data_IF_017114013035
#
_entry.id   IF_017114013035
#
_cell.length_a   1.000
_cell.length_b   1.000
_cell.length_c   1.000
_cell.angle_alpha   90.00
_cell.angle_beta   90.00
_cell.angle_gamma   90.00
#
_symmetry.space_group_name_H-M   'P 1'
#
loop_
_entity.id
_entity.type
_entity.pdbx_description
1 polymer ?
#
# COMPACT_ATOMS: atom_id res chain seq x y z
N UNK A 1 4.73 -13.03 10.13
CA UNK A 1 3.87 -12.03 10.25
C UNK A 1 4.10 -11.13 9.02
N UNK A 2 2.77 -10.80 8.58
CA UNK A 2 2.95 -10.03 7.51
C UNK A 2 2.73 -8.80 7.55
N UNK A 3 3.51 -7.47 7.31
CA UNK A 3 2.90 -6.27 7.54
C UNK A 3 1.88 -5.44 6.87
N UNK A 4 1.01 -4.49 6.61
CA UNK A 4 0.69 -3.70 6.04
C UNK A 4 1.21 -3.71 4.95
N UNK A 5 2.29 -2.85 5.29
CA UNK A 5 3.31 -2.03 3.99
C UNK A 5 3.44 -3.10 3.29
N UNK A 6 4.23 -4.45 3.71
CA UNK A 6 4.04 -5.04 3.04
C UNK A 6 3.79 -5.76 2.13
N UNK A 7 2.49 -6.46 2.51
CA UNK A 7 1.19 -6.80 1.58
C UNK A 7 1.23 -5.51 0.73
N UNK A 8 0.85 -4.14 0.71
CA UNK A 8 0.82 -3.59 0.11
C UNK A 8 1.60 -3.17 -0.73
N UNK A 9 3.10 -3.19 -0.61
CA UNK A 9 3.88 -3.40 -1.76
C UNK A 9 3.94 -4.76 -2.47
N UNK A 10 3.65 -5.60 -2.23
CA UNK A 10 3.30 -6.97 -2.71
C UNK A 10 2.24 -7.00 -3.97
N UNK A 11 1.43 -6.06 -3.40
CA UNK A 11 -0.26 -6.19 -4.38
C UNK A 11 0.17 -5.04 -5.39
N UNK A 12 0.57 -3.96 -5.12
CA UNK A 12 1.00 -2.89 -5.84
C UNK A 12 1.90 -3.55 -7.39
N UNK A 13 2.76 -4.39 -6.84
CA UNK A 13 3.73 -4.98 -7.58
C UNK A 13 2.55 -5.92 -8.47
N UNK A 14 2.02 -6.39 -8.13
CA UNK A 14 1.14 -7.23 -9.02
C UNK A 14 -0.22 -7.03 -10.17
N UNK A 15 -0.57 -5.57 -9.49
CA UNK A 15 -1.44 -4.54 -10.29
C UNK A 15 -0.24 -4.57 -11.41
N UNK A 16 0.54 -3.74 -11.01
CA UNK A 16 1.37 -3.34 -12.42
C UNK A 16 1.98 -4.05 -13.12
N UNK A 17 2.27 -5.05 -12.60
CA UNK A 17 2.65 -6.00 -13.67
C UNK A 17 1.90 -6.41 -14.60
N UNK A 18 0.42 -6.76 -14.17
CA UNK A 18 -0.71 -7.16 -14.98
C UNK A 18 -1.29 -6.31 -16.07
N UNK A 19 -1.55 -4.86 -15.48
CA UNK A 19 -2.26 -3.53 -16.17
C UNK A 19 -1.15 -2.86 -17.12
N UNK A 20 0.37 -3.28 -16.77
CA UNK A 20 1.44 -2.64 -17.69
C UNK A 20 2.49 -3.65 -17.61
N UNK A 21 2.19 -4.77 -18.51
CA UNK A 21 3.92 -5.70 -18.03
C UNK A 21 4.71 -5.20 -19.11
N UNK A 22 4.63 -4.22 -20.22
CA UNK A 22 5.32 -3.94 -21.05
C UNK A 22 6.78 -2.41 -19.95
N UNK A 23 5.63 -1.94 -18.99
CA UNK A 23 6.69 -1.19 -18.32
C UNK A 23 7.29 -1.90 -17.49
N UNK A 24 7.12 -3.08 -16.84
CA UNK A 24 7.59 -3.86 -15.50
C UNK A 24 9.06 -4.76 -16.00
N UNK A 25 9.12 -5.22 -17.39
CA UNK A 25 9.76 -5.71 -18.74
C UNK A 25 10.86 -4.27 -18.56
N UNK A 26 10.55 -2.99 -18.55
CA UNK A 26 11.36 -1.68 -19.25
C UNK A 26 11.69 -1.58 -18.01
N UNK A 27 11.64 -1.83 -16.52
CA UNK A 27 12.07 -1.28 -15.48
C UNK A 27 12.90 -2.66 -14.74
N UNK A 28 12.76 -3.71 -15.57
CA UNK A 28 14.01 -4.89 -14.75
C UNK A 28 15.34 -4.30 -15.66
N UNK A 29 14.73 -3.85 -17.05
CA UNK A 29 15.80 -3.80 -18.03
C UNK A 29 16.89 -2.40 -17.71
N UNK A 30 15.84 -1.61 -16.81
CA UNK A 30 16.93 -0.59 -16.25
C UNK A 30 17.65 -0.57 -14.94
N UNK A 31 17.20 -1.69 -14.53
CA UNK A 31 17.45 -1.84 -13.27
C UNK A 31 19.15 -2.68 -13.67
N UNK A 32 19.15 -3.75 -14.78
CA UNK A 32 20.35 -4.42 -14.79
C UNK A 32 21.40 -3.18 -15.50
N UNK A 33 20.81 -2.29 -16.47
CA UNK A 33 21.85 -1.46 -17.04
C UNK A 33 22.26 -0.33 -16.16
N UNK A 34 21.56 -0.29 -14.97
CA UNK A 34 21.73 0.68 -13.74
C UNK A 34 22.80 0.06 -12.98
N UNK A 35 22.77 -1.50 -13.22
CA UNK A 35 23.99 -1.99 -11.92
C UNK A 35 24.75 -2.34 -12.73
N UNK A 36 25.27 -2.30 -14.17
CA UNK A 36 25.86 -2.52 -15.20
C UNK A 36 26.78 -1.16 -15.36
N UNK A 37 26.20 0.10 -15.21
CA UNK A 37 26.64 1.10 -15.42
C UNK A 37 27.31 2.04 -13.84
N UNK A 38 26.47 1.55 -12.77
CA UNK A 38 27.55 1.36 -11.29
C UNK A 38 28.49 0.73 -11.43
N UNK A 39 29.05 -0.27 -11.94
CA UNK A 39 30.19 -1.17 -12.00
C UNK A 39 31.14 -1.00 -13.30
N UNK A 40 30.74 -0.62 -14.07
CA UNK A 40 31.50 0.03 -14.79
C UNK A 40 32.04 1.45 -14.69
N UNK A 41 31.44 2.09 -14.15
CA UNK A 41 31.92 3.43 -13.47
C UNK A 41 32.95 3.69 -12.50
N UNK A 42 32.88 2.35 -11.33
CA UNK A 42 33.73 1.92 -10.26
C UNK A 42 34.46 1.33 -10.74
N UNK A 43 34.90 0.54 -11.57
CA UNK A 43 36.40 -0.29 -12.60
C UNK A 43 37.26 0.94 -13.11
N UNK A 44 36.26 2.60 -13.53
CA UNK A 44 36.95 3.19 -14.42
C UNK A 44 37.67 3.73 -13.21
N UNK A 45 36.86 4.40 -11.83
CA UNK A 45 37.45 4.42 -11.06
C UNK A 45 38.51 4.39 -10.83
N UNK A 46 38.45 2.90 -10.42
CA UNK A 46 39.83 2.15 -10.19
C UNK A 46 41.10 2.17 -11.00
N UNK A 47 40.31 1.99 -12.09
CA UNK A 47 41.82 2.27 -12.92
C UNK A 47 42.56 3.77 -13.20
N UNK A 48 41.86 4.69 -13.17
CA UNK A 48 42.00 5.52 -12.61
C UNK A 48 42.97 6.05 -11.53
N UNK A 49 42.35 5.30 -10.41
CA UNK A 49 43.38 5.07 -9.13
C UNK A 49 44.76 4.42 -9.42
N UNK A 50 44.76 3.72 -10.42
CA UNK A 50 45.96 2.08 -10.55
C UNK A 50 46.74 3.55 -11.25
N UNK A 51 46.27 4.28 -12.31
CA UNK A 51 47.45 5.06 -12.98
C UNK A 51 47.94 6.20 -12.28
N UNK A 52 46.68 7.12 -11.28
CA UNK A 52 47.98 7.86 -10.42
C UNK A 52 48.28 7.30 -9.10
N UNK A 53 48.30 6.28 -8.83
CA UNK A 53 49.32 5.56 -7.68
C UNK A 53 50.44 5.13 -8.12
N UNK A 54 50.39 4.81 -9.54
CA UNK A 54 52.19 4.64 -9.93
C UNK A 54 52.98 5.95 -9.61
N UNK A 55 54.30 5.70 -8.63
CA UNK A 55 55.15 6.48 -8.72
C UNK A 55 55.90 7.10 -9.92
N UNK A 56 55.78 8.36 -10.41
CA UNK A 56 56.39 8.95 -11.37
C UNK A 56 56.08 9.82 -12.05
N UNK A 57 56.92 11.03 -12.83
CA UNK A 57 56.26 12.08 -13.35
C UNK A 57 55.04 11.75 -14.74
N UNK A 58 53.76 11.79 -13.87
CA UNK A 58 52.66 11.71 -14.72
C UNK A 58 52.10 12.58 -16.46
N UNK A 59 53.11 13.74 -15.75
CA UNK A 59 53.01 14.54 -17.11
C UNK A 59 54.26 14.05 -17.88
N UNK A 60 55.30 13.08 -17.97
CA UNK A 60 55.69 12.89 -19.00
C UNK A 60 55.50 11.52 -19.71
N UNK A 61 54.23 10.82 -19.16
CA UNK A 61 53.85 9.69 -19.81
C UNK A 61 52.47 9.93 -20.55
N UNK A 62 53.02 9.77 -21.74
CA UNK A 62 51.75 10.32 -22.83
C UNK A 62 50.54 9.37 -22.79
N UNK A 63 50.93 8.02 -22.14
CA UNK A 63 50.14 6.61 -22.34
C UNK A 63 49.10 6.96 -20.99
N UNK A 64 49.60 6.67 -19.95
CA UNK A 64 48.52 7.44 -18.67
C UNK A 64 47.70 9.01 -18.92
N UNK A 65 47.91 10.03 -19.95
CA UNK A 65 47.68 11.15 -20.06
C UNK A 65 46.11 10.46 -21.11
N UNK A 66 46.63 9.71 -21.61
CA UNK A 66 45.44 9.12 -23.15
C UNK A 66 44.19 8.78 -22.32
N UNK A 67 44.88 7.50 -21.26
CA UNK A 67 43.88 6.40 -20.59
C UNK A 67 42.88 7.53 -19.36
N UNK A 68 43.52 8.57 -18.72
CA UNK A 68 42.89 9.06 -18.17
C UNK A 68 41.67 9.92 -18.97
N UNK A 69 42.62 10.36 -20.03
CA UNK A 69 41.63 11.28 -21.35
C UNK A 69 40.31 10.17 -21.50
N UNK A 70 40.54 9.09 -22.16
CA UNK A 70 39.28 8.31 -22.39
C UNK A 70 38.89 7.35 -21.55
N UNK A 71 39.08 7.51 -20.10
CA UNK A 71 38.85 7.26 -18.95
C UNK A 71 37.64 8.09 -18.33
N UNK A 72 37.78 9.54 -18.43
CA UNK A 72 37.32 10.75 -17.75
C UNK A 72 35.79 10.76 -19.42
N UNK A 73 36.15 10.70 -20.60
CA UNK A 73 35.09 10.89 -21.71
C UNK A 73 34.22 9.72 -21.14
N UNK A 74 34.51 8.24 -21.08
CA UNK A 74 33.33 6.93 -20.76
C UNK A 74 33.16 7.67 -19.85
N UNK A 75 33.41 8.17 -18.85
CA UNK A 75 32.40 8.33 -17.42
C UNK A 75 31.43 9.40 -17.76
N UNK A 76 32.03 10.48 -18.21
CA UNK A 76 30.91 11.67 -18.55
C UNK A 76 29.77 11.08 -19.55
N UNK A 77 29.72 10.20 -20.37
CA UNK A 77 29.06 9.49 -21.38
C UNK A 77 28.11 8.13 -20.48
N UNK A 78 28.94 7.77 -19.35
CA UNK A 78 28.22 6.53 -18.35
C UNK A 78 27.21 7.40 -17.67
N UNK A 79 27.95 8.38 -17.25
CA UNK A 79 27.13 9.38 -16.02
C UNK A 79 26.00 9.96 -16.70
N UNK A 80 25.62 10.45 -18.61
CA UNK A 80 24.87 11.37 -18.71
C UNK A 80 23.82 10.17 -19.11
N UNK A 81 24.14 8.79 -19.23
CA UNK A 81 23.12 7.82 -19.42
C UNK A 81 22.23 7.29 -18.13
N UNK A 82 23.26 7.21 -17.13
CA UNK A 82 22.44 7.05 -15.55
C UNK A 82 21.54 8.06 -15.37
N UNK A 83 22.01 9.34 -15.38
CA UNK A 83 20.76 10.33 -15.27
C UNK A 83 19.82 10.50 -16.12
N UNK A 84 19.89 9.39 -17.44
CA UNK A 84 18.62 9.47 -18.18
C UNK A 84 17.39 8.31 -17.27
N UNK A 85 18.30 7.21 -17.14
CA UNK A 85 18.00 5.67 -16.64
C UNK A 85 17.20 6.01 -15.53
N UNK A 86 17.86 7.50 -14.47
CA UNK A 86 17.32 7.78 -13.39
C UNK A 86 15.86 8.46 -13.62
N UNK A 87 15.67 9.24 -14.18
CA UNK A 87 14.73 9.93 -14.89
C UNK A 87 13.42 8.92 -15.29
N UNK A 88 14.05 8.02 -16.16
CA UNK A 88 13.16 6.93 -16.59
C UNK A 88 12.59 6.09 -15.47
N UNK A 89 13.24 6.08 -14.67
CA UNK A 89 12.90 5.15 -13.27
C UNK A 89 12.08 5.88 -12.53
N UNK A 90 11.82 7.39 -12.38
CA UNK A 90 10.99 7.93 -11.84
C UNK A 90 9.62 8.18 -12.34
N UNK A 91 9.94 8.23 -13.49
CA UNK A 91 8.13 8.29 -14.14
C UNK A 91 7.74 6.99 -14.41
N UNK A 92 8.57 5.84 -13.87
CA UNK A 92 7.99 4.56 -14.12
C UNK A 92 7.42 4.48 -12.91
N UNK A 93 7.97 4.87 -12.16
CA UNK A 93 7.63 4.44 -10.39
C UNK A 93 6.23 5.64 -9.63
N UNK A 94 6.45 7.18 -10.93
CA UNK A 94 5.56 7.66 -10.47
C UNK A 94 4.02 6.90 -11.27
N UNK A 95 4.12 6.43 -12.33
CA UNK A 95 3.07 5.56 -13.66
C UNK A 95 2.51 4.39 -12.18
N UNK A 96 3.58 3.34 -11.53
CA UNK A 96 2.95 2.64 -10.73
C UNK A 96 2.37 2.74 -9.55
N UNK A 97 2.68 4.73 -9.06
CA UNK A 97 2.19 4.58 -7.83
C UNK A 97 0.63 5.28 -7.77
N UNK A 98 0.70 5.34 -9.12
CA UNK A 98 -1.11 5.53 -9.40
C UNK A 98 -2.03 4.42 -9.43
N UNK A 99 -1.24 3.14 -8.82
CA UNK A 99 -2.23 2.35 -8.95
C UNK A 99 -2.07 1.67 -6.80
N UNK A 100 -1.15 2.54 -6.60
CA UNK A 100 -1.14 2.42 -4.81
C UNK A 100 -2.62 2.61 -4.43
N UNK A 101 -3.42 2.98 -4.50
CA UNK A 101 -4.98 2.93 -3.86
C UNK A 101 -5.90 2.01 -3.83
N UNK A 102 -5.80 1.21 -5.05
CA UNK A 102 -5.59 0.05 -5.42
C UNK A 102 -5.62 -1.42 -4.36
N UNK A 103 -3.81 -1.28 -3.97
CA UNK A 103 -3.07 -2.53 -3.22
C UNK A 103 -3.35 -1.57 -1.87
N UNK A 104 -3.80 -0.30 -1.36
CA UNK A 104 -3.89 0.05 -0.34
C UNK A 104 -5.85 -0.10 0.65
N UNK A 105 -6.51 -0.67 -1.03
CA UNK A 105 -7.67 -0.56 -0.63
C UNK A 105 -7.84 -2.35 -0.30
N UNK A 106 -7.25 -3.08 -1.18
CA UNK A 106 -7.31 -4.96 -1.27
C UNK A 106 -6.32 -4.89 -0.22
N UNK A 107 -4.99 -4.40 0.34
CA UNK A 107 -4.91 -5.06 1.49
C UNK A 107 -5.82 -4.87 2.88
N UNK A 108 -6.76 -3.59 3.08
CA UNK A 108 -7.15 -3.51 4.37
C UNK A 108 -8.57 -4.49 4.05
N UNK A 109 -9.03 -4.70 2.90
CA UNK A 109 -9.61 -6.01 2.37
C UNK A 109 -9.22 -7.35 3.54
N UNK A 110 -7.88 -7.28 2.96
CA UNK A 110 -7.45 -9.15 3.29
C UNK A 110 -6.98 -9.09 5.29
N UNK A 111 -7.04 -7.89 5.73
CA UNK A 111 -6.63 -7.95 7.19
C UNK A 111 -8.24 -8.01 7.91
N UNK A 112 -9.39 -7.38 7.31
CA UNK A 112 -10.67 -7.43 7.50
C UNK A 112 -10.89 -9.15 7.73
N UNK A 113 -10.64 -10.04 6.67
CA UNK A 113 -10.93 -11.16 6.27
C UNK A 113 -10.12 -11.99 7.62
N UNK A 114 -8.59 -11.65 7.33
CA UNK A 114 -7.91 -12.46 8.53
C UNK A 114 -8.60 -12.48 9.89
N UNK A 115 -9.20 -11.24 10.04
CA UNK A 115 -9.63 -10.88 11.39
C UNK A 115 -11.06 -11.98 11.66
N UNK A 116 -11.45 -12.52 10.76
CA UNK A 116 -12.79 -13.38 10.75
C UNK A 116 -12.40 -14.51 11.47
N UNK A 117 -11.08 -14.74 11.48
CA UNK A 117 -10.56 -16.14 12.37
C UNK A 117 -11.23 -16.17 13.75
N UNK A 118 -11.06 -15.04 14.17
CA UNK A 118 -10.90 -14.37 15.99
C UNK A 118 -12.52 -14.61 16.19
N UNK A 119 -13.76 -15.19 15.12
CA UNK A 119 -15.05 -15.30 15.73
C UNK A 119 -14.93 -16.39 15.57
N UNK A 120 -14.58 -16.95 14.05
CA UNK A 120 -14.91 -19.01 14.30
C UNK A 120 -13.25 -19.18 13.39
N UNK A 121 -12.70 -19.95 14.31
CA UNK A 121 -11.13 -21.02 13.69
C UNK A 121 -11.72 -21.45 12.11
N UNK A 122 -12.99 -21.65 11.83
CA UNK A 122 -12.99 -22.43 10.40
C UNK A 122 -12.60 -20.90 9.48
N UNK A 123 -13.16 -20.24 9.98
CA UNK A 123 -12.84 -18.36 8.86
C UNK A 123 -11.54 -18.05 8.67
N UNK A 124 -10.86 -19.24 8.25
CA UNK A 124 -9.19 -18.78 8.03
C UNK A 124 -9.08 -18.93 6.41
N UNK A 125 -8.59 -17.76 5.59
CA UNK A 125 -8.16 -17.88 4.33
C UNK A 125 -6.78 -17.83 3.68
N UNK A 126 -6.27 -18.11 3.19
CA UNK A 126 -4.62 -18.22 2.81
C UNK A 126 -4.14 -17.09 2.20
N UNK A 127 -3.21 -16.29 2.39
CA UNK A 127 -2.62 -15.22 1.49
C UNK A 127 -2.64 -15.87 0.17
N UNK A 128 -2.45 -16.76 -0.94
CA UNK A 128 -1.96 -17.23 -1.88
C UNK A 128 -3.37 -17.53 -2.62
N UNK A 129 -4.50 -17.80 -2.06
CA UNK A 129 -5.52 -17.81 -2.49
C UNK A 129 -6.68 -15.86 -2.54
N UNK A 130 -6.43 -15.34 -1.82
CA UNK A 130 -6.14 -14.12 -1.81
C UNK A 130 -5.69 -13.81 -3.03
N UNK A 131 -4.59 -13.82 -3.02
CA UNK A 131 -3.68 -13.17 -4.45
C UNK A 131 -4.21 -13.77 -5.40
N UNK A 132 -4.59 -14.96 -5.91
CA UNK A 132 -5.04 -15.45 -7.00
C UNK A 132 -7.07 -14.77 -7.23
N UNK A 133 -7.49 -14.57 -6.07
CA UNK A 133 -8.69 -14.01 -6.79
C UNK A 133 -8.63 -12.17 -7.31
N UNK A 134 -7.38 -11.87 -6.63
CA UNK A 134 -7.06 -10.85 -6.77
C UNK A 134 -6.48 -10.52 -7.71
N UNK A 135 -5.83 -11.18 -8.85
CA UNK A 135 -4.90 -11.12 -9.97
C UNK A 135 -6.60 -11.33 -11.13
N UNK A 136 -7.26 -12.83 -10.54
CA UNK A 136 -8.61 -12.81 -11.70
C UNK A 136 -9.45 -11.36 -11.40
N UNK A 137 -9.63 -10.65 -10.50
CA UNK A 137 -10.18 -9.64 -10.76
C UNK A 137 -9.83 -8.41 -11.58
N UNK A 138 -8.16 -8.41 -11.66
CA UNK A 138 -7.82 -7.52 -12.05
C UNK A 138 -8.11 -7.66 -13.65
N UNK A 139 -8.09 -8.80 -14.31
CA UNK A 139 -8.53 -9.60 -15.54
C UNK A 139 -9.96 -9.28 -15.86
N UNK A 140 -10.62 -9.45 -14.84
CA UNK A 140 -12.45 -9.63 -14.87
C UNK A 140 -13.05 -8.35 -14.85
N UNK A 141 -12.44 -7.42 -14.62
CA UNK A 141 -12.55 -5.88 -13.97
C UNK A 141 -13.06 -5.25 -15.43
N UNK A 142 -14.09 -4.32 -15.40
CA UNK A 142 -14.30 -3.21 -16.47
C UNK A 142 -12.70 -2.75 -16.63
N UNK A 143 -12.18 -2.56 -18.02
CA UNK A 143 -11.44 -1.83 -18.47
C UNK A 143 -11.41 -0.32 -18.54
N UNK A 144 -10.57 0.60 -18.74
CA UNK A 144 -10.79 1.77 -18.52
C UNK A 144 -9.73 2.49 -18.94
N UNK A 145 -10.06 3.16 -20.03
CA UNK A 145 -8.32 4.03 -20.38
C UNK A 145 -8.20 5.52 -19.43
N UNK A 146 -9.10 5.95 -18.44
CA UNK A 146 -8.53 6.96 -17.54
C UNK A 146 -8.35 6.01 -16.39
N UNK A 147 -7.03 5.91 -15.70
CA UNK A 147 -6.24 5.74 -14.53
C UNK A 147 -7.51 5.65 -13.48
N UNK A 148 -8.33 6.85 -13.22
CA UNK A 148 -8.88 6.83 -11.79
C UNK A 148 -10.26 6.29 -12.36
N UNK A 149 -11.23 6.08 -13.45
CA UNK A 149 -12.65 5.02 -13.16
C UNK A 149 -11.62 3.69 -13.42
N UNK A 150 -10.46 3.51 -13.63
CA UNK A 150 -9.86 1.91 -13.69
C UNK A 150 -9.85 1.76 -12.02
N UNK A 151 -9.32 2.36 -11.25
CA UNK A 151 -9.40 2.24 -10.08
C UNK A 151 -10.40 1.64 -9.73
N UNK A 152 -11.18 2.67 -9.37
CA UNK A 152 -12.39 2.32 -9.17
C UNK A 152 -13.36 1.41 -9.49
N UNK A 153 -13.16 0.94 -10.69
CA UNK A 153 -13.59 0.12 -11.26
C UNK A 153 -13.13 -1.23 -10.29
N UNK A 154 -11.63 -1.48 -10.34
CA UNK A 154 -11.02 -2.41 -9.74
C UNK A 154 -11.04 -2.71 -8.53
N UNK A 155 -11.40 -1.64 -7.27
CA UNK A 155 -11.89 -1.66 -6.30
C UNK A 155 -13.54 -2.00 -6.20
N UNK A 156 -14.15 -1.85 -6.96
CA UNK A 156 -15.81 -2.19 -7.16
C UNK A 156 -15.35 -3.36 -6.91
N UNK A 157 -14.88 -3.76 -8.11
CA UNK A 157 -15.14 -5.33 -9.00
C UNK A 157 -14.06 -6.31 -7.66
N UNK A 158 -13.25 -5.94 -6.92
CA UNK A 158 -12.71 -6.79 -6.07
C UNK A 158 -13.17 -7.22 -5.01
N UNK A 159 -13.74 -5.91 -4.37
CA UNK A 159 -14.71 -6.09 -2.84
C UNK A 159 -15.94 -6.74 -3.21
N UNK A 160 -16.06 -6.41 -4.51
CA UNK A 160 -17.69 -7.83 -4.88
C UNK A 160 -17.08 -9.26 -4.62
N UNK A 161 -16.11 -9.59 -5.38
CA UNK A 161 -15.54 -10.67 -5.56
C UNK A 161 -15.26 -11.47 -4.40
N UNK A 162 -14.78 -10.57 -3.48
CA UNK A 162 -14.08 -10.86 -2.07
C UNK A 162 -15.53 -10.96 -1.10
N UNK A 163 -16.36 -10.12 -1.39
CA UNK A 163 -17.88 -10.05 -0.45
C UNK A 163 -18.49 -11.71 -1.13
N UNK A 164 -18.56 -11.91 -2.47
CA UNK A 164 -19.32 -13.47 -2.66
C UNK A 164 -18.57 -14.49 -2.24
N UNK A 165 -17.33 -14.62 -2.57
CA UNK A 165 -16.62 -15.78 -1.84
C UNK A 165 -16.80 -16.12 -0.84
N UNK A 166 -16.63 -14.71 -0.09
CA UNK A 166 -16.18 -15.22 1.78
C UNK A 166 -17.81 -15.25 2.28
N UNK A 167 -18.77 -14.85 1.66
CA UNK A 167 -20.22 -15.13 2.09
C UNK A 167 -20.43 -16.31 2.00
N UNK A 168 -19.94 -17.04 0.42
CA UNK A 168 -20.39 -18.49 0.26
C UNK A 168 -19.81 -19.41 1.43
N UNK A 169 -18.76 -19.32 2.84
CA UNK A 169 -18.27 -20.17 3.33
C UNK A 169 -18.46 -19.21 4.62
N UNK A 170 -19.11 -18.60 4.78
CA UNK A 170 -19.73 -18.14 6.13
C UNK A 170 -20.96 -18.56 6.88
N UNK A 171 -21.29 -18.96 7.80
CA UNK A 171 -22.99 -19.15 8.30
C UNK A 171 -23.30 -17.98 7.80
N UNK A 172 -24.90 -18.32 8.31
CA UNK A 172 -25.82 -16.68 7.92
C UNK A 172 -25.94 -16.27 8.88
N UNK A 173 -25.32 -16.35 9.82
CA UNK A 173 -25.52 -15.54 11.37
C UNK A 173 -24.32 -14.43 11.05
N UNK A 174 -23.12 -14.70 10.43
CA UNK A 174 -22.06 -14.09 10.84
C UNK A 174 -21.78 -13.36 9.06
N UNK A 175 -22.92 -13.49 8.05
CA UNK A 175 -22.67 -12.36 7.04
C UNK A 175 -23.05 -11.47 7.29
N UNK A 176 -23.75 -10.61 8.12
CA UNK A 176 -24.31 -9.47 8.37
C UNK A 176 -22.93 -9.08 9.11
N UNK A 177 -22.62 -9.17 10.20
CA UNK A 177 -20.99 -8.87 10.42
C UNK A 177 -19.81 -8.75 9.79
N UNK A 178 -19.94 -9.89 8.96
CA UNK A 178 -18.64 -9.11 7.71
C UNK A 178 -19.22 -8.18 7.02
N UNK A 179 -20.22 -7.94 6.65
CA UNK A 179 -20.63 -6.49 6.17
C UNK A 179 -20.51 -5.65 6.50
N UNK A 180 -20.51 -5.50 7.68
CA UNK A 180 -20.59 -4.28 8.67
C UNK A 180 -18.88 -4.16 8.66
N UNK A 181 -18.26 -5.10 9.13
CA UNK A 181 -16.59 -4.85 9.56
C UNK A 181 -16.11 -4.75 7.86
N UNK A 182 -16.27 -5.21 6.79
CA UNK A 182 -16.19 -4.83 5.44
C UNK A 182 -16.77 -3.60 4.80
N UNK A 183 -17.77 -2.68 5.57
CA UNK A 183 -17.88 -1.13 5.42
C UNK A 183 -17.03 -0.70 6.18
N UNK A 184 -16.96 -1.19 7.74
CA UNK A 184 -16.35 -0.09 8.48
C UNK A 184 -14.24 -0.05 8.02
N UNK A 185 -14.49 -1.29 7.92
CA UNK A 185 -12.64 -1.78 7.22
C UNK A 185 -12.45 -0.38 6.23
N UNK A 186 -13.26 -0.50 5.22
CA UNK A 186 -13.33 0.15 3.99
C UNK A 186 -13.20 1.84 4.16
N UNK A 187 -14.31 2.18 5.14
CA UNK A 187 -13.97 3.70 5.56
C UNK A 187 -13.28 3.85 6.55
N UNK A 188 -12.50 3.15 7.38
CA UNK A 188 -11.31 3.57 8.22
C UNK A 188 -9.97 3.78 7.38
N UNK A 189 -10.01 2.84 6.15
CA UNK A 189 -8.75 3.38 5.03
C UNK A 189 -9.06 4.50 4.44
N UNK A 190 -10.38 5.13 4.46
CA UNK A 190 -10.82 6.38 3.97
C UNK A 190 -10.58 7.63 4.91
N UNK A 191 -10.04 7.16 6.07
CA UNK A 191 -10.29 8.12 6.98
C UNK A 191 -11.67 8.70 7.32
N UNK A 192 -12.76 8.16 7.36
CA UNK A 192 -13.72 8.22 7.53
C UNK A 192 -14.46 7.75 8.76
N UNK A 193 -14.01 7.14 9.71
CA UNK A 193 -14.56 6.66 10.51
C UNK A 193 -13.06 7.36 12.00
N UNK A 194 -14.29 7.43 13.02
CA UNK A 194 -13.06 8.33 13.85
C UNK A 194 -13.10 6.86 14.86
N UNK A 195 -12.25 7.10 15.70
CA UNK A 195 -11.57 5.88 16.39
C UNK A 195 -12.51 5.91 17.60
N UNK A 196 -12.80 7.45 17.91
CA UNK A 196 -13.35 7.12 19.63
C UNK A 196 -14.53 6.99 19.69
N UNK A 197 -15.24 7.17 18.27
CA UNK A 197 -16.64 7.14 17.90
C UNK A 197 -16.79 5.48 17.73
N UNK A 198 -15.85 4.83 17.24
CA UNK A 198 -15.98 3.56 16.86
C UNK A 198 -15.92 2.62 18.27
N UNK A 199 -15.14 3.32 18.98
CA UNK A 199 -14.38 2.63 20.30
C UNK A 199 -16.35 2.54 21.19
N UNK A 200 -16.39 3.79 21.06
CA UNK A 200 -18.05 3.87 21.99
C UNK A 200 -18.38 2.96 21.58
N UNK A 201 -19.12 3.31 19.90
CA UNK A 201 -19.85 2.38 19.62
C UNK A 201 -19.98 0.47 19.97
N UNK A 202 -18.25 0.27 19.94
CA UNK A 202 -18.35 -1.40 20.21
C UNK A 202 -18.46 -1.39 21.98
N UNK A 203 -18.00 -0.54 22.74
CA UNK A 203 -17.99 -0.76 24.08
C UNK A 203 -18.90 -0.24 24.94
N UNK A 204 -19.66 1.13 24.70
CA UNK A 204 -20.40 2.33 25.34
C UNK A 204 -19.10 2.48 26.08
N UNK A 205 -20.30 3.09 27.17
CA UNK A 205 -19.60 3.18 28.45
C UNK A 205 -19.32 2.78 29.30
N UNK A 206 -18.12 1.72 29.28
CA UNK A 206 -17.76 0.86 30.34
C UNK A 206 -17.24 1.57 31.62
N UNK A 207 -18.33 1.63 32.71
CA UNK A 207 -18.06 1.95 34.06
C UNK A 207 -17.59 2.83 35.04
N UNK A 208 -18.23 4.24 34.05
CA UNK A 208 -17.57 5.55 35.08
C UNK A 208 -19.48 5.92 35.35
N UNK A 209 -19.41 6.60 37.06
CA UNK A 209 -20.21 7.12 37.25
C UNK A 209 -20.76 8.01 36.67
N UNK A 210 -22.13 8.18 36.49
CA UNK A 210 -22.64 9.61 35.67
C UNK A 210 -23.10 10.61 36.78
N UNK A 211 -22.30 11.46 36.80
CA UNK A 211 -22.44 12.59 37.29
C UNK A 211 -23.89 13.48 37.20
N UNK A 212 -24.44 13.37 36.37
CA UNK A 212 -25.60 13.96 35.77
C UNK A 212 -26.90 13.51 36.41
N UNK A 213 -28.05 13.74 36.81
CA UNK A 213 -29.32 12.98 37.08
C UNK A 213 -30.04 12.92 35.92
N UNK A 214 -31.03 11.47 35.42
CA UNK A 214 -31.71 11.73 34.20
C UNK A 214 -33.20 12.81 34.67
N UNK A 215 -33.29 13.64 33.53
CA UNK A 215 -34.23 14.44 33.30
C UNK A 215 -35.36 13.90 32.83
N UNK A 216 -35.77 13.10 32.57
CA UNK A 216 -36.50 11.95 31.86
C UNK A 216 -36.65 10.92 31.83
N UNK A 217 -36.65 10.81 33.79
CA UNK A 217 -37.20 8.87 34.28
C UNK A 217 -38.35 8.39 34.09
N UNK A 218 -39.46 9.46 33.66
CA UNK A 218 -40.72 8.66 33.03
C UNK A 218 -40.64 7.24 31.77
N UNK A 219 -39.33 7.96 30.72
CA UNK A 219 -39.49 6.92 29.78
C UNK A 219 -38.04 6.28 29.43
N UNK A 220 -37.18 7.61 30.04
CA UNK A 220 -35.84 6.88 29.72
C UNK A 220 -35.26 6.38 30.76
N UNK A 221 -34.62 4.65 30.85
CA UNK A 221 -34.01 4.66 31.92
C UNK A 221 -32.71 5.00 32.16
N UNK A 222 -31.90 5.33 33.53
CA UNK A 222 -31.05 5.32 33.55
C UNK A 222 -29.45 5.17 33.53
N UNK A 223 -29.73 3.74 32.46
CA UNK A 223 -28.83 3.22 32.22
C UNK A 223 -28.85 4.10 30.64
N UNK A 224 -29.67 4.06 30.16
CA UNK A 224 -29.63 4.78 28.60
C UNK A 224 -29.58 6.11 28.73
N UNK A 225 -29.57 6.96 29.60
CA UNK A 225 -29.19 8.07 29.76
C UNK A 225 -27.91 8.02 30.29
N UNK A 226 -27.09 7.31 30.83
CA UNK A 226 -25.46 7.30 31.09
C UNK A 226 -24.59 7.01 29.94
N UNK A 227 -25.36 6.56 29.15
CA UNK A 227 -24.83 6.20 27.43
C UNK A 227 -24.94 7.52 26.80
N UNK A 228 -26.10 8.09 27.08
CA UNK A 228 -26.36 9.60 26.00
C UNK A 228 -25.34 10.60 26.99
N UNK A 229 -25.05 10.78 27.69
CA UNK A 229 -24.02 11.47 28.81
C UNK A 229 -22.87 11.88 28.22
N UNK A 230 -22.43 10.15 28.29
CA UNK A 230 -20.83 9.78 28.01
C UNK A 230 -20.76 10.21 26.60
N UNK A 231 -22.10 9.77 25.68
CA UNK A 231 -21.96 9.89 24.17
C UNK A 231 -21.60 11.67 23.56
N UNK A 232 -22.47 12.62 24.47
CA UNK A 232 -22.51 13.63 24.91
C UNK A 232 -20.61 14.48 24.68
N UNK A 233 -20.11 13.40 25.16
CA UNK A 233 -18.51 13.92 25.63
C UNK A 233 -17.57 13.80 24.34
N UNK A 234 -18.28 13.20 23.21
CA UNK A 234 -17.61 12.87 22.05
C UNK A 234 -17.92 13.90 21.29
N UNK A 235 -16.82 14.69 20.48
CA UNK A 235 -16.65 15.99 19.66
C UNK A 235 -18.00 15.90 18.73
N UNK A 236 -18.37 15.01 18.39
CA UNK A 236 -19.65 14.95 17.05
C UNK A 236 -20.69 15.10 17.80
N UNK A 237 -21.04 14.70 18.82
CA UNK A 237 -22.22 14.80 19.34
C UNK A 237 -22.34 15.73 20.91
N UNK A 238 -21.29 16.69 20.86
CA UNK A 238 -21.60 17.58 21.70
C UNK A 238 -22.76 18.55 21.33
N UNK A 239 -23.85 18.45 22.69
CA UNK A 239 -24.74 19.39 22.89
C UNK A 239 -25.97 18.71 23.31
N UNK A 240 -25.63 17.32 23.17
CA UNK A 240 -26.95 16.33 23.37
C UNK A 240 -27.28 16.27 24.52
N UNK A 241 -26.83 17.28 25.69
CA UNK A 241 -27.09 17.29 26.77
C UNK A 241 -27.86 18.53 26.40
#
# INVERSE_FOLDING_TARGET
>A
MITSIGLEDQLLRLVAAKERPELEEKKNSLILEGANNRRLLKNIEDKILEVLSKQGNILEDETAIRILSESRQLSEEISSKQEITSRTEQELDETRNGYKPVAIHSSILFFVISELANIDPMYQYSLWWFINLYIQSIEQSKKSINLKDRIESLKYHFTQLIFRNVCRSLFEKDKLLFSFLLCIGIMKGSNEVDDANWRFLLTGGIALENPFPNPVFDWLPDKSWAEIVRCSDLPTFAGLM
#
